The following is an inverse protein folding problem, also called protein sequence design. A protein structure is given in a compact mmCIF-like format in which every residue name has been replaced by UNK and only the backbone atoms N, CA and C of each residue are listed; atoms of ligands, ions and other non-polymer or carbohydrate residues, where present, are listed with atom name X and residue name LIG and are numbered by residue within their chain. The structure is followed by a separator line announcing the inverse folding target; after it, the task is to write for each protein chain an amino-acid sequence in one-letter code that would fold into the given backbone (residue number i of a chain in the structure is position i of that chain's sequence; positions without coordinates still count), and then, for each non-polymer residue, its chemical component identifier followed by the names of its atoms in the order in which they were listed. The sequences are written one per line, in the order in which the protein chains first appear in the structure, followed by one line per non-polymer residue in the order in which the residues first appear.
data_IF_656917637486
#
_entry.id   IF_656917637486
#
_cell.length_a   1.000
_cell.length_b   1.000
_cell.length_c   1.000
_cell.angle_alpha   90.00
_cell.angle_beta   90.00
_cell.angle_gamma   90.00
#
_symmetry.space_group_name_H-M   'P 1'
#
loop_
_entity.id
_entity.type
_entity.pdbx_description
1 polymer ?
#
# COMPACT_ATOMS: atom_id res chain seq x y z
N UNK A 1 -19.16 4.28 -3.27
CA UNK A 1 -18.05 2.93 -2.89
C UNK A 1 -16.91 3.08 -2.86
N UNK A 2 -16.43 2.70 -2.17
CA UNK A 2 -14.65 3.00 -0.92
C UNK A 2 -13.68 2.72 -2.83
N UNK A 3 -12.99 3.01 -2.22
CA UNK A 3 -11.90 3.35 -2.99
C UNK A 3 -10.47 1.91 -2.67
N UNK A 4 -11.49 1.34 -1.57
CA UNK A 4 -10.79 -0.13 -0.95
C UNK A 4 -11.63 -1.51 -2.12
N UNK A 5 -12.45 -0.93 -2.89
CA UNK A 5 -13.00 -2.35 -3.69
C UNK A 5 -12.15 -2.21 -5.13
N UNK A 6 -11.38 -1.35 -5.53
CA UNK A 6 -10.64 -1.10 -6.71
C UNK A 6 -9.06 -0.64 -6.49
N UNK A 7 -8.79 -0.67 -5.34
CA UNK A 7 -6.85 -0.45 -5.40
C UNK A 7 -6.97 -0.51 -3.92
N UNK A 8 -6.38 -1.97 -3.08
CA UNK A 8 -6.21 -1.52 -1.93
C UNK A 8 -4.34 -1.81 -1.62
N UNK A 9 -3.80 -1.25 -2.67
CA UNK A 9 -2.56 -0.92 -2.63
C UNK A 9 -2.37 -0.04 -4.05
N UNK A 10 -2.64 0.97 -3.83
CA UNK A 10 -2.35 2.23 -5.38
C UNK A 10 -1.15 2.51 -5.93
N UNK A 11 -0.34 1.19 -5.42
CA UNK A 11 1.73 1.55 -6.30
C UNK A 11 1.02 1.43 -7.35
N UNK A 12 0.83 0.47 -8.23
CA UNK A 12 0.99 0.14 -9.59
C UNK A 12 0.45 1.27 -10.00
N UNK A 13 -1.04 1.25 -9.79
CA UNK A 13 -1.38 2.74 -10.49
C UNK A 13 -0.80 3.84 -10.48
N UNK A 14 -0.54 4.30 -9.59
CA UNK A 14 0.25 5.60 -9.24
C UNK A 14 1.61 5.77 -10.33
N UNK A 15 2.88 4.20 -10.45
CA UNK A 15 3.62 4.31 -10.95
C UNK A 15 3.18 4.38 -12.44
N UNK A 16 1.91 3.79 -12.81
CA UNK A 16 1.16 3.79 -14.14
C UNK A 16 0.85 5.36 -14.73
N UNK A 17 0.36 5.91 -13.62
CA UNK A 17 -0.12 7.76 -13.80
C UNK A 17 1.07 8.70 -14.07
N UNK A 18 2.10 7.95 -13.15
CA UNK A 18 3.20 9.30 -13.47
C UNK A 18 4.18 8.50 -15.08
N UNK A 19 3.89 7.32 -15.34
CA UNK A 19 4.59 7.08 -16.68
C UNK A 19 3.69 7.88 -17.86
N UNK A 20 2.64 7.66 -17.88
CA UNK A 20 1.40 8.25 -18.52
C UNK A 20 1.34 9.91 -18.51
N UNK A 21 1.64 10.15 -17.30
CA UNK A 21 2.28 11.93 -17.76
C UNK A 21 3.21 12.11 -17.86
N UNK A 22 4.37 11.67 -17.84
CA UNK A 22 5.97 11.86 -18.20
C UNK A 22 5.61 11.43 -19.74
N UNK A 23 5.11 10.67 -20.42
CA UNK A 23 5.13 10.53 -21.96
C UNK A 23 4.00 12.06 -22.39
N UNK A 24 2.78 11.94 -21.77
CA UNK A 24 2.12 13.59 -22.22
C UNK A 24 3.11 14.93 -22.53
N UNK A 25 3.63 15.04 -21.32
CA UNK A 25 4.64 16.09 -21.02
C UNK A 25 6.03 15.94 -22.53
N UNK A 26 6.19 14.85 -22.62
CA UNK A 26 7.47 14.20 -23.75
C UNK A 26 6.80 15.06 -24.97
N UNK A 27 5.79 14.42 -25.33
CA UNK A 27 4.73 14.44 -26.47
C UNK A 27 4.66 16.14 -26.59
N UNK A 28 4.61 16.97 -25.78
CA UNK A 28 4.29 17.90 -26.17
C UNK A 28 5.52 19.23 -25.77
N UNK A 29 6.49 18.16 -26.38
CA UNK A 29 7.88 19.14 -25.95
C UNK A 29 8.29 19.69 -24.56
N UNK A 30 7.39 19.37 -23.73
CA UNK A 30 7.55 19.59 -22.15
C UNK A 30 8.54 19.11 -21.12
N UNK A 31 9.80 18.08 -21.77
CA UNK A 31 10.40 17.52 -20.60
C UNK A 31 10.95 17.88 -19.55
N UNK A 32 10.78 19.14 -19.15
CA UNK A 32 11.63 19.62 -18.09
C UNK A 32 10.64 19.74 -16.73
N UNK A 33 8.91 19.30 -17.27
CA UNK A 33 7.87 19.07 -16.66
C UNK A 33 7.54 17.49 -15.50
N UNK A 34 8.42 16.70 -16.40
CA UNK A 34 8.49 15.09 -16.53
C UNK A 34 8.87 15.16 -14.74
N UNK A 35 8.33 14.44 -14.57
CA UNK A 35 8.95 13.31 -12.95
C UNK A 35 9.39 12.60 -12.65
N UNK A 36 10.39 12.97 -12.19
CA UNK A 36 11.64 12.01 -11.93
C UNK A 36 11.68 11.15 -10.32
N UNK A 37 11.60 9.97 -10.46
CA UNK A 37 11.30 8.61 -9.04
C UNK A 37 12.29 9.04 -8.90
N UNK A 38 12.65 9.24 -7.24
CA UNK A 38 13.92 9.20 -6.41
C UNK A 38 13.94 7.65 -5.38
N UNK A 39 12.36 7.21 -4.88
CA UNK A 39 12.12 5.82 -4.41
C UNK A 39 10.58 6.10 -4.51
N UNK A 40 9.97 4.69 -4.27
CA UNK A 40 8.51 4.87 -3.86
C UNK A 40 8.58 3.48 -2.21
N UNK A 41 7.47 4.42 -1.50
CA UNK A 41 7.59 3.98 -0.52
C UNK A 41 5.79 3.64 0.05
N UNK A 42 5.13 2.26 -0.29
CA UNK A 42 4.01 1.77 -0.24
C UNK A 42 4.23 1.34 1.30
N UNK A 43 2.64 1.87 2.06
CA UNK A 43 2.89 1.65 3.54
C UNK A 43 1.55 0.51 3.26
N UNK A 44 1.10 -0.65 4.42
CA UNK A 44 0.04 -0.45 4.60
C UNK A 44 -0.45 -1.00 5.55
N UNK A 45 -1.62 -1.20 5.63
CA UNK A 45 -2.19 -0.97 6.81
C UNK A 45 -2.41 -1.94 7.93
N UNK A 46 -1.40 -3.23 8.10
CA UNK A 46 -1.30 -4.20 8.60
C UNK A 46 -1.74 -5.76 7.55
N UNK A 47 -1.13 -6.76 7.67
CA UNK A 47 -1.11 -8.25 7.04
C UNK A 47 -2.03 -9.27 8.32
N UNK A 48 -3.15 -9.59 8.10
CA UNK A 48 -3.64 -10.22 8.88
C UNK A 48 -2.94 -11.69 8.38
N UNK A 49 -3.30 -12.00 9.81
CA UNK A 49 -2.69 -13.87 9.94
C UNK A 49 -3.06 -14.41 9.17
N UNK A 50 -2.45 -15.85 8.53
CA UNK A 50 -3.13 -16.59 7.45
C UNK A 50 -3.81 -17.28 8.02
N UNK A 51 -5.29 -17.15 8.05
CA UNK A 51 -6.57 -18.76 8.77
C UNK A 51 -6.14 -19.85 7.63
N UNK A 52 -5.28 -21.03 8.23
CA UNK A 52 -5.88 -21.94 7.53
C UNK A 52 -6.89 -22.37 6.59
N UNK A 53 -6.74 -22.73 5.62
CA UNK A 53 -8.33 -23.55 5.11
C UNK A 53 -8.74 -24.36 5.47
N UNK A 54 -9.78 -24.86 6.30
CA UNK A 54 -9.66 -26.50 6.58
C UNK A 54 -9.91 -27.56 4.99
N UNK A 55 -9.16 -28.26 4.21
CA UNK A 55 -9.52 -29.02 3.04
C UNK A 55 -10.99 -29.71 2.72
N UNK A 56 -11.41 -30.18 4.14
CA UNK A 56 -12.77 -30.87 4.38
C UNK A 56 -13.87 -29.87 3.44
N UNK A 57 -13.82 -28.21 3.63
CA UNK A 57 -14.98 -27.40 3.45
C UNK A 57 -14.56 -26.92 2.07
N UNK A 58 -13.48 -27.19 0.97
CA UNK A 58 -13.64 -27.46 -0.52
C UNK A 58 -13.75 -28.79 -1.20
N UNK A 59 -14.26 -29.57 -0.39
CA UNK A 59 -14.99 -30.77 -0.98
C UNK A 59 -16.59 -31.01 -1.85
N UNK A 60 -16.43 -30.89 -3.15
CA UNK A 60 -17.30 -30.62 -3.53
C UNK A 60 -18.21 -32.26 -3.54
N UNK A 61 -19.00 -32.31 -2.60
CA UNK A 61 -19.78 -33.52 -2.48
C UNK A 61 -21.26 -33.64 -3.69
N UNK A 62 -21.56 -34.90 -3.21
CA UNK A 62 -22.63 -35.14 -4.26
C UNK A 62 -24.34 -34.70 -3.73
N UNK A 63 -23.83 -33.70 -2.47
CA UNK A 63 -24.99 -33.18 -1.99
C UNK A 63 -25.12 -31.81 -2.45
N UNK A 64 -26.42 -31.61 -2.90
CA UNK A 64 -26.58 -29.58 -3.60
C UNK A 64 -25.66 -28.68 -2.08
N UNK A 65 -26.28 -29.20 -1.05
CA UNK A 65 -25.61 -28.57 0.37
C UNK A 65 -24.12 -28.02 0.59
N UNK A 66 -23.78 -29.60 0.06
CA UNK A 66 -22.22 -29.39 0.32
C UNK A 66 -21.12 -28.86 -0.81
N UNK A 67 -21.92 -28.51 -1.46
CA UNK A 67 -21.63 -27.65 -3.56
C UNK A 67 -22.16 -26.51 -3.42
N UNK A 68 -22.98 -25.79 -2.54
CA UNK A 68 -23.62 -24.43 -2.36
C UNK A 68 -22.50 -24.03 -1.14
N UNK A 69 -22.06 -24.87 -0.15
CA UNK A 69 -21.31 -24.54 0.94
C UNK A 69 -19.22 -24.51 0.38
N UNK A 70 -19.22 -25.41 -0.65
CA UNK A 70 -18.15 -25.26 -1.25
C UNK A 70 -17.59 -24.04 -2.54
N UNK A 71 -19.08 -24.09 -2.82
CA UNK A 71 -19.08 -22.71 -3.71
C UNK A 71 -19.08 -21.19 -3.00
N UNK A 72 -19.60 -21.19 -1.81
CA UNK A 72 -19.73 -20.32 -0.82
C UNK A 72 -18.42 -19.75 -0.20
N UNK A 73 -17.23 -20.62 -0.14
CA UNK A 73 -16.41 -20.81 0.66
C UNK A 73 -15.29 -20.38 -0.58
N UNK A 74 -15.31 -21.04 -1.72
CA UNK A 74 -14.65 -20.59 -2.64
C UNK A 74 -14.81 -19.16 -3.57
N UNK A 75 -15.98 -18.46 -2.88
CA UNK A 75 -15.94 -17.25 -3.26
C UNK A 75 -15.14 -16.61 -1.84
N UNK A 76 -15.27 -16.94 -1.02
CA UNK A 76 -14.17 -16.46 0.15
C UNK A 76 -12.92 -16.00 -0.57
N UNK A 77 -12.69 -17.09 -0.81
CA UNK A 77 -11.25 -17.51 -1.27
C UNK A 77 -10.63 -16.27 -2.62
N UNK A 78 -12.07 -16.48 -3.31
CA UNK A 78 -11.36 -15.41 -4.64
C UNK A 78 -11.48 -13.87 -3.94
N UNK A 79 -12.89 -13.69 -3.60
CA UNK A 79 -12.44 -12.00 -2.61
C UNK A 79 -10.90 -11.85 -2.18
N UNK A 80 -10.65 -13.27 -1.64
CA UNK A 80 -9.71 -12.94 -0.57
C UNK A 80 -8.56 -12.79 -1.50
N UNK A 81 -8.54 -13.54 -2.31
CA UNK A 81 -7.21 -13.35 -3.36
C UNK A 81 -7.26 -11.81 -4.05
N UNK A 82 -8.52 -11.25 -4.44
CA UNK A 82 -8.92 -10.51 -5.57
C UNK A 82 -8.54 -8.80 -4.18
N UNK A 83 -8.51 -9.19 -3.16
CA UNK A 83 -8.28 -8.39 -1.85
C UNK A 83 -6.80 -8.31 -1.26
N UNK A 84 -5.95 -9.04 -1.59
CA UNK A 84 -4.78 -9.46 -1.67
C UNK A 84 -3.71 -8.07 -1.57
N UNK A 85 -3.91 -6.79 -0.83
CA UNK A 85 -2.96 -6.02 -0.57
C UNK A 85 -1.63 -6.39 -0.55
N UNK A 86 -1.10 -7.51 -0.33
CA UNK A 86 0.31 -8.02 -0.56
C UNK A 86 0.16 -9.17 -1.18
N UNK A 87 1.63 -9.42 -2.06
CA UNK A 87 1.99 -10.42 -3.13
C UNK A 87 1.61 -10.04 -4.61
N UNK A 88 0.82 -9.85 -5.16
CA UNK A 88 1.26 -9.88 -6.84
C UNK A 88 1.16 -7.86 -7.24
N UNK A 89 -0.04 -7.36 -6.25
CA UNK A 89 0.66 -5.92 -7.22
C UNK A 89 1.86 -5.45 -6.17
N UNK A 90 2.59 -5.75 -5.13
CA UNK A 90 3.24 -5.60 -4.44
C UNK A 90 5.09 -5.86 -5.61
N UNK A 91 4.84 -7.35 -5.90
CA UNK A 91 5.36 -7.42 -7.21
C UNK A 91 5.85 -7.14 -8.40
N UNK A 92 4.92 -6.72 -8.92
CA UNK A 92 4.45 -5.34 -10.36
C UNK A 92 4.85 -4.41 -9.53
N UNK A 93 4.30 -3.97 -8.92
CA UNK A 93 5.38 -2.66 -8.53
C UNK A 93 6.82 -2.20 -8.25
N UNK A 94 7.20 -3.25 -7.32
CA UNK A 94 8.63 -3.72 -7.08
C UNK A 94 9.43 -3.74 -8.52
N UNK A 95 8.58 -4.66 -9.80
CA UNK A 95 9.33 -5.12 -10.82
C UNK A 95 9.76 -3.61 -12.12
N UNK A 96 8.56 -3.28 -11.87
CA UNK A 96 8.67 -2.13 -12.28
C UNK A 96 9.04 -0.58 -11.86
N UNK A 97 9.36 -0.70 -10.37
CA UNK A 97 10.52 0.36 -9.79
C UNK A 97 11.90 0.16 -10.14
N UNK A 98 12.41 -1.24 -10.11
CA UNK A 98 13.57 -2.04 -10.17
C UNK A 98 14.07 -1.57 -11.88
N UNK A 99 12.85 -1.90 -12.97
CA UNK A 99 12.93 -1.62 -14.29
C UNK A 99 13.66 -0.12 -14.52
N UNK A 100 12.74 1.13 -13.49
CA UNK A 100 13.31 2.20 -13.62
C UNK A 100 14.23 2.44 -12.69
N UNK A 101 15.19 1.80 -12.79
CA UNK A 101 16.44 1.91 -11.66
C UNK A 101 15.77 2.60 -9.83
N UNK A 102 14.39 2.99 -9.72
CA UNK A 102 14.09 3.27 -8.47
C UNK A 102 13.81 2.13 -7.81
N UNK A 103 14.39 2.45 -6.64
CA UNK A 103 14.20 2.18 -4.84
C UNK A 103 12.39 2.05 -4.61
N UNK A 104 12.63 0.69 -4.38
CA UNK A 104 11.05 0.35 -3.34
C UNK A 104 10.87 -0.06 -2.30
N UNK A 105 10.23 0.54 -1.63
CA UNK A 105 10.09 -0.34 -0.06
C UNK A 105 8.76 -0.52 0.23
N UNK A 106 8.40 -1.51 0.82
CA UNK A 106 6.80 -1.88 1.27
C UNK A 106 7.01 -2.02 2.61
N UNK A 107 5.76 -1.43 3.53
CA UNK A 107 6.07 -1.57 4.94
C UNK A 107 4.71 -1.94 5.35
N UNK A 108 4.64 -3.46 5.94
CA UNK A 108 3.20 -3.49 6.25
C UNK A 108 3.73 -4.76 7.07
N UNK A 109 2.90 -4.29 8.15
CA UNK A 109 3.21 -4.88 9.83
C UNK A 109 2.48 -6.67 9.94
N UNK A 110 2.62 -7.53 10.25
CA UNK A 110 1.75 -8.48 10.32
C UNK A 110 1.13 -7.87 12.02
N UNK A 111 0.10 -8.63 12.01
CA UNK A 111 -0.66 -8.63 12.83
C UNK A 111 -0.80 -9.44 13.51
N UNK A 112 -1.31 -10.01 14.98
CA UNK A 112 -1.05 -10.76 15.69
C UNK A 112 -3.14 -11.23 15.61
N UNK A 113 -3.99 -10.34 15.13
CA UNK A 113 -5.30 -10.71 15.03
C UNK A 113 -5.96 -9.87 14.09
N UNK A 114 -7.31 -10.38 13.57
CA UNK A 114 -8.05 -9.87 12.34
C UNK A 114 -8.49 -8.53 13.59
N UNK A 115 -8.18 -7.71 12.37
CA UNK A 115 -8.86 -6.24 13.17
C UNK A 115 -9.66 -5.42 12.42
N UNK A 116 -10.80 -5.34 12.45
CA UNK A 116 -11.98 -4.94 11.32
C UNK A 116 -11.55 -3.88 11.24
N UNK A 117 -11.94 -2.95 9.96
CA UNK A 117 -11.82 -1.49 9.64
C UNK A 117 -12.63 -0.57 10.34
N UNK A 118 -13.60 -0.93 11.03
CA UNK A 118 -14.80 -0.44 11.62
C UNK A 118 -14.46 -0.46 13.45
N UNK A 119 -12.77 -1.08 13.73
CA UNK A 119 -12.55 -1.32 14.96
C UNK A 119 -12.76 -0.09 15.78
N UNK A 120 -13.00 -0.28 17.21
CA UNK A 120 -13.24 1.17 18.16
C UNK A 120 -13.09 0.86 19.32
N UNK A 121 -12.29 -0.25 19.44
CA UNK A 121 -11.89 -1.45 20.78
C UNK A 121 -10.37 -0.40 21.10
N UNK A 122 -10.24 -0.07 22.22
CA UNK A 122 -8.92 0.61 22.90
C UNK A 122 -7.66 -0.70 23.06
N UNK A 123 -8.34 -1.59 23.43
CA UNK A 123 -7.31 -2.75 23.88
C UNK A 123 -6.93 -3.27 22.25
N UNK A 124 -7.67 -3.58 21.54
CA UNK A 124 -7.48 -4.29 19.85
C UNK A 124 -6.57 -2.98 19.43
N UNK A 125 -6.67 -1.79 19.38
CA UNK A 125 -6.06 -1.25 18.97
C UNK A 125 -4.94 -0.68 19.43
N UNK A 126 -4.32 -0.92 20.73
CA UNK A 126 -3.15 -1.07 21.11
C UNK A 126 -2.27 -1.76 20.82
N UNK A 127 -3.22 -3.49 20.93
CA UNK A 127 -2.51 -4.37 20.40
C UNK A 127 -2.05 -4.22 19.15
N UNK A 128 -2.43 -3.52 17.88
CA UNK A 128 -2.31 -3.54 16.54
C UNK A 128 -1.06 -2.79 16.38
N UNK A 129 -1.00 -1.34 17.13
CA UNK A 129 0.10 -0.43 17.73
C UNK A 129 1.42 -1.16 17.88
N UNK A 130 1.46 -2.11 18.74
CA UNK A 130 1.89 -2.76 19.43
C UNK A 130 2.89 -3.89 18.46
N UNK A 131 1.97 -4.46 17.75
CA UNK A 131 2.44 -5.39 16.62
C UNK A 131 3.25 -4.41 15.47
N UNK A 132 2.88 -3.37 14.99
CA UNK A 132 3.37 -2.37 14.32
C UNK A 132 4.83 -2.12 14.90
N UNK A 133 5.34 -1.68 16.38
CA UNK A 133 6.32 -1.29 17.01
C UNK A 133 7.12 -2.33 17.20
N UNK A 134 6.89 -4.18 17.04
CA UNK A 134 7.97 -5.02 16.69
C UNK A 134 8.41 -4.88 15.51
N UNK A 135 7.38 -5.09 14.55
CA UNK A 135 8.03 -4.54 12.95
C UNK A 135 8.90 -3.83 12.84
N UNK A 136 8.41 -2.71 13.34
CA UNK A 136 9.79 -1.72 13.50
C UNK A 136 11.06 -1.81 13.74
N UNK A 137 11.15 -2.72 14.95
CA UNK A 137 12.04 -2.63 16.02
C UNK A 137 12.61 -3.90 14.60
N UNK A 138 11.70 -5.21 14.55
CA UNK A 138 12.64 -6.00 13.77
C UNK A 138 13.80 -5.59 12.55
N UNK A 139 12.65 -4.88 11.73
CA UNK A 139 13.08 -4.03 10.27
C UNK A 139 13.86 -2.67 10.92
N UNK A 140 14.28 -2.37 11.93
CA UNK A 140 14.67 -0.83 12.17
C UNK A 140 16.35 -0.60 11.64
N UNK A 141 16.84 -2.04 10.88
CA UNK A 141 18.40 -1.55 9.47
C UNK A 141 17.56 -1.14 8.00
N UNK A 142 16.67 -1.31 7.65
CA UNK A 142 15.93 -1.00 6.74
C UNK A 142 14.89 0.21 7.03
N UNK A 143 15.09 0.19 7.89
CA UNK A 143 13.69 1.68 8.17
C UNK A 143 15.04 2.85 8.48
N UNK A 144 16.07 2.54 8.89
CA UNK A 144 17.19 3.37 8.94
C UNK A 144 18.07 3.63 6.97
N UNK A 145 18.53 2.74 6.64
CA UNK A 145 18.35 3.08 5.42
C UNK A 145 17.64 3.70 4.22
N UNK A 146 16.42 3.50 4.33
CA UNK A 146 15.20 4.18 3.91
C UNK A 146 14.78 6.20 4.58
N UNK A 147 15.29 6.15 5.69
CA UNK A 147 15.48 7.36 6.45
C UNK A 147 16.76 7.82 5.89
N UNK A 148 17.50 7.10 5.75
CA UNK A 148 19.31 7.77 5.19
C UNK A 148 18.42 8.42 3.89
N UNK A 149 18.44 7.22 3.17
CA UNK A 149 17.80 7.84 1.24
C UNK A 149 16.78 8.64 1.43
N UNK A 150 15.59 8.99 2.19
CA UNK A 150 15.06 9.87 2.46
C UNK A 150 15.82 11.73 2.55
N UNK A 151 16.90 11.70 3.71
CA UNK A 151 17.33 12.53 3.78
C UNK A 151 18.53 13.24 2.99
N UNK A 152 18.62 11.69 1.95
CA UNK A 152 19.68 11.99 0.66
C UNK A 152 19.60 12.64 -0.25
N UNK A 153 17.80 12.20 -0.63
CA UNK A 153 16.90 12.48 -1.83
C UNK A 153 16.54 14.46 -1.67
N UNK A 154 16.84 14.65 -0.51
CA UNK A 154 16.19 16.03 0.31
C UNK A 154 14.68 16.24 0.71
N UNK A 155 14.64 17.96 1.03
CA UNK A 155 13.02 18.02 1.31
C UNK A 155 12.10 18.37 -0.25
N UNK A 156 11.17 18.29 -0.21
CA UNK A 156 10.35 18.05 -1.48
C UNK A 156 10.47 19.41 -1.90
N UNK A 157 10.18 20.50 -1.18
CA UNK A 157 10.20 21.84 -1.70
C UNK A 157 11.40 22.06 -2.37
N UNK A 158 12.59 21.77 -1.90
CA UNK A 158 14.20 21.98 -2.80
C UNK A 158 14.24 21.23 -3.68
N UNK A 159 13.81 19.85 -3.67
CA UNK A 159 13.76 19.57 -4.99
C UNK A 159 13.36 19.64 -6.53
N UNK A 160 12.73 20.56 -6.19
CA UNK A 160 12.17 21.67 -7.45
C UNK A 160 13.61 22.33 -8.01
N UNK A 161 14.36 22.93 -6.83
CA UNK A 161 15.51 23.99 -7.36
C UNK A 161 16.46 23.36 -7.37
N UNK A 162 16.70 21.58 -6.61
CA UNK A 162 18.38 20.76 -7.16
C UNK A 162 18.09 20.11 -8.21
N UNK A 163 16.88 19.62 -9.13
CA UNK A 163 16.73 18.49 -10.01
C UNK A 163 16.27 19.02 -11.47
N UNK A 164 16.00 21.03 -11.03
CA UNK A 164 15.36 21.27 -12.14
C UNK A 164 13.79 21.13 -12.19
N UNK A 165 12.92 20.24 -11.63
CA UNK A 165 11.32 19.86 -11.60
C UNK A 165 10.84 21.00 -11.21
N UNK A 166 9.92 20.95 -11.85
CA UNK A 166 9.09 21.80 -11.39
C UNK A 166 7.99 21.56 -10.24
N UNK A 167 8.14 22.37 -9.64
CA UNK A 167 7.28 22.42 -8.08
C UNK A 167 6.10 21.63 -8.19
N UNK A 168 5.56 20.60 -7.99
CA UNK A 168 4.33 20.35 -7.24
C UNK A 168 3.77 21.30 -6.64
N UNK A 169 2.92 21.94 -7.22
CA UNK A 169 1.99 23.11 -6.26
C UNK A 169 0.87 21.20 -5.25
N UNK A 170 0.87 21.67 -4.23
CA UNK A 170 0.22 20.67 -3.30
C UNK A 170 -1.67 21.05 -3.46
N UNK A 171 -1.88 20.23 -4.64
CA UNK A 171 -3.44 20.39 -5.27
C UNK A 171 -4.63 20.54 -3.97
N UNK A 172 -4.44 19.48 -3.00
CA UNK A 172 -5.27 19.31 -2.16
C UNK A 172 -4.51 20.43 -0.31
N UNK A 173 -5.63 20.62 -0.24
CA UNK A 173 -5.27 20.75 1.36
C UNK A 173 -5.12 20.09 2.30
N UNK A 174 -3.85 19.63 3.28
CA UNK A 174 -3.67 18.76 4.30
C UNK A 174 -5.27 19.28 5.20
N UNK A 175 -6.31 18.37 5.69
CA UNK A 175 -7.06 17.95 6.76
C UNK A 175 -6.36 17.90 8.03
N UNK A 176 -6.30 19.15 8.53
CA UNK A 176 -6.06 19.16 9.66
C UNK A 176 -7.56 18.71 10.66
N UNK A 177 -7.73 17.96 11.20
CA UNK A 177 -9.14 17.67 12.11
C UNK A 177 -8.42 18.27 13.16
N UNK A 178 -8.84 19.57 13.66
CA UNK A 178 -8.90 19.97 14.79
C UNK A 178 -9.60 18.87 15.75
N UNK A 179 -9.34 18.54 16.90
CA UNK A 179 -10.29 17.68 17.62
C UNK A 179 -11.17 18.60 18.38
N UNK A 180 -12.04 18.17 18.59
CA UNK A 180 -13.20 18.96 19.22
C UNK A 180 -13.17 19.26 20.99
N UNK A 181 -11.73 19.05 21.68
CA UNK A 181 -11.47 19.28 23.01
C UNK A 181 -11.32 20.42 23.35
N UNK A 182 -11.10 21.70 22.88
CA UNK A 182 -11.24 23.19 22.67
C UNK A 182 -12.55 23.75 22.63
N UNK A 183 -13.69 23.95 23.13
CA UNK A 183 -14.59 24.28 23.21
C UNK A 183 -15.69 24.07 24.51
#
# INVERSE_FOLDING_TARGET
LDGGITSINPAVELLSEIHFWNSVVEYKGQSRRKVRLGCVLSVGTGAEPVKALDPSTLKIGRSWVSSAMAIKSLGFVIVDQVTLTEGTPVVRSRSWCHSLRVPYFRLNAPLSGDVPMDCKEDSTLCRMMWDCMEFAYENRYQLKDLAQLLKTIGVAKLRAKIHGAVPIERTYRTFTSQSKEDA
#
